data_IF_389660516030
#
_entry.id   IF_389660516030
#
_cell.length_a   1.000
_cell.length_b   1.000
_cell.length_c   1.000
_cell.angle_alpha   90.00
_cell.angle_beta   90.00
_cell.angle_gamma   90.00
#
_symmetry.space_group_name_H-M   'P 1'
#
loop_
_entity.id
_entity.type
_entity.pdbx_description
1 polymer ?
#
# COMPACT_ATOMS: atom_id res chain seq x y z
N UNK A 1 12.61 28.44 -64.91
CA UNK A 1 10.89 28.93 -65.17
C UNK A 1 10.52 28.76 -64.24
N UNK A 2 10.04 30.71 -64.08
CA UNK A 2 9.50 30.76 -62.99
C UNK A 2 8.56 30.47 -62.98
N UNK A 3 7.44 29.83 -61.87
CA UNK A 3 6.24 29.56 -61.63
C UNK A 3 5.43 30.76 -61.13
N UNK A 4 4.70 31.20 -61.37
CA UNK A 4 3.59 32.44 -61.12
C UNK A 4 2.93 32.23 -59.73
N UNK A 5 2.71 32.71 -59.24
CA UNK A 5 1.77 32.88 -57.75
C UNK A 5 0.58 33.35 -58.02
N UNK A 6 -0.46 32.64 -57.60
CA UNK A 6 -2.10 32.98 -57.28
C UNK A 6 -2.47 32.20 -55.79
N UNK A 7 -2.73 33.54 -54.75
CA UNK A 7 -2.81 33.36 -53.77
C UNK A 7 -4.28 33.73 -54.19
N UNK A 8 -5.22 32.47 -53.62
CA UNK A 8 -6.64 32.61 -53.60
C UNK A 8 -6.98 32.98 -51.94
N UNK A 9 -7.80 34.02 -51.55
CA UNK A 9 -8.11 34.03 -50.60
C UNK A 9 -9.68 33.81 -50.83
N UNK A 10 -10.16 32.50 -49.38
CA UNK A 10 -11.38 32.23 -49.06
C UNK A 10 -11.70 32.56 -47.80
N UNK A 11 -12.14 34.28 -47.77
CA UNK A 11 -12.76 34.38 -46.47
C UNK A 11 -13.77 33.45 -46.08
N UNK A 12 -14.22 32.66 -45.21
CA UNK A 12 -16.03 32.38 -45.01
C UNK A 12 -15.86 31.75 -43.39
N UNK A 13 -16.44 32.61 -42.77
CA UNK A 13 -17.72 32.24 -41.90
C UNK A 13 -16.99 31.50 -40.28
N UNK A 14 -16.83 32.41 -39.45
CA UNK A 14 -16.30 31.80 -37.85
C UNK A 14 -18.42 31.09 -37.71
N UNK A 15 -18.50 30.19 -37.50
CA UNK A 15 -19.49 29.59 -36.55
C UNK A 15 -18.82 29.53 -34.92
N UNK A 16 -19.11 29.79 -34.31
CA UNK A 16 -19.02 29.83 -32.58
C UNK A 16 -19.91 28.78 -32.34
N UNK A 17 -19.60 27.58 -32.42
CA UNK A 17 -20.35 26.22 -31.71
C UNK A 17 -19.70 25.64 -30.74
N UNK A 18 -20.82 26.12 -29.51
CA UNK A 18 -20.79 25.47 -28.10
C UNK A 18 -20.02 24.39 -27.86
N UNK A 19 -19.11 24.56 -26.93
CA UNK A 19 -18.35 23.51 -26.04
C UNK A 19 -19.53 22.74 -25.43
N UNK A 20 -19.80 21.57 -25.73
CA UNK A 20 -20.76 20.69 -24.68
C UNK A 20 -19.76 19.42 -24.05
N UNK A 21 -19.61 19.02 -22.85
CA UNK A 21 -19.11 18.07 -22.73
C UNK A 21 -19.71 16.80 -23.16
N UNK A 22 -19.08 16.13 -23.65
CA UNK A 22 -18.97 14.63 -23.76
C UNK A 22 -18.00 13.75 -23.01
N UNK A 23 -18.84 12.60 -22.48
CA UNK A 23 -18.78 12.02 -21.28
C UNK A 23 -17.30 11.05 -21.72
N UNK A 24 -16.56 10.54 -20.46
CA UNK A 24 -15.40 9.92 -20.85
C UNK A 24 -15.80 8.59 -21.42
N UNK A 25 -15.19 8.18 -22.69
CA UNK A 25 -15.00 6.41 -22.73
C UNK A 25 -14.39 5.69 -21.75
N UNK A 26 -15.48 5.03 -21.25
CA UNK A 26 -14.99 4.43 -19.63
C UNK A 26 -13.81 3.07 -20.38
N UNK A 27 -12.57 3.76 -20.04
CA UNK A 27 -11.34 2.91 -20.30
C UNK A 27 -11.72 1.51 -19.62
N UNK A 28 -11.79 0.10 -20.25
CA UNK A 28 -12.29 -1.09 -20.32
C UNK A 28 -11.67 -1.63 -19.33
N UNK A 29 -11.54 -2.53 -18.33
CA UNK A 29 -11.13 -3.01 -17.50
C UNK A 29 -10.39 -3.77 -18.22
N UNK A 30 -8.81 -3.85 -18.44
CA UNK A 30 -8.17 -4.77 -18.24
C UNK A 30 -8.50 -6.42 -18.08
N UNK A 31 -8.98 -7.13 -19.01
CA UNK A 31 -9.97 -9.04 -18.71
C UNK A 31 -8.43 -9.49 -18.82
N UNK A 32 -7.75 -10.54 -17.98
CA UNK A 32 -7.00 -11.39 -18.34
C UNK A 32 -7.70 -12.65 -18.41
N UNK A 33 -7.69 -13.28 -19.79
CA UNK A 33 -8.22 -14.28 -19.96
C UNK A 33 -7.55 -15.41 -19.55
N UNK A 34 -7.60 -16.29 -18.66
CA UNK A 34 -7.28 -17.52 -18.38
C UNK A 34 -8.43 -18.80 -18.70
N UNK A 35 -8.53 -19.41 -19.55
CA UNK A 35 -9.02 -21.01 -20.06
C UNK A 35 -10.50 -20.93 -20.09
N UNK A 36 -11.11 -19.13 -20.62
CA UNK A 36 -12.04 -18.97 -20.81
C UNK A 36 -13.17 -18.22 -19.72
N UNK A 37 -12.46 -18.38 -18.59
CA UNK A 37 -13.50 -17.87 -18.11
C UNK A 37 -13.22 -15.98 -17.37
N UNK A 38 -13.84 -15.20 -17.48
CA UNK A 38 -14.03 -13.84 -17.17
C UNK A 38 -13.93 -13.46 -15.83
N UNK A 39 -12.71 -13.63 -14.89
CA UNK A 39 -12.59 -13.23 -13.81
C UNK A 39 -12.25 -11.62 -13.42
N UNK A 40 -13.32 -10.76 -13.38
CA UNK A 40 -13.06 -8.96 -12.90
C UNK A 40 -11.79 -9.37 -12.23
N UNK A 41 -10.71 -8.46 -12.69
CA UNK A 41 -9.27 -7.76 -12.16
C UNK A 41 -9.92 -6.75 -10.97
N UNK A 42 -9.59 -7.65 -9.43
CA UNK A 42 -9.72 -7.39 -7.99
C UNK A 42 -9.11 -5.60 -8.44
N UNK A 43 -9.62 -4.64 -7.70
CA UNK A 43 -9.53 -3.35 -7.70
C UNK A 43 -8.25 -3.81 -6.61
N UNK A 44 -6.84 -3.02 -7.31
CA UNK A 44 -5.82 -2.60 -6.81
C UNK A 44 -5.83 -2.08 -5.68
N UNK A 45 -5.42 -2.04 -4.23
CA UNK A 45 -5.40 -1.40 -3.30
C UNK A 45 -3.91 -1.55 -2.55
N UNK A 46 -3.74 -0.01 -3.27
CA UNK A 46 -1.85 0.27 -2.57
C UNK A 46 -1.84 0.02 -0.83
N UNK A 47 -0.87 0.32 -0.70
CA UNK A 47 -0.57 0.75 0.62
C UNK A 47 -0.97 2.11 1.37
N UNK A 48 -0.92 2.79 0.49
CA UNK A 48 -1.62 4.08 0.75
C UNK A 48 -2.57 4.56 0.88
N UNK A 49 -3.76 3.61 0.06
CA UNK A 49 -5.20 3.19 -0.04
C UNK A 49 -5.22 3.20 1.35
N UNK A 50 -5.16 2.57 2.11
CA UNK A 50 -5.38 2.15 3.94
C UNK A 50 -4.21 3.09 4.57
N UNK A 51 -5.66 3.84 5.57
CA UNK A 51 -4.66 5.16 6.56
C UNK A 51 -4.16 4.24 7.53
N UNK A 52 -3.27 5.18 7.76
CA UNK A 52 -1.81 4.13 9.12
C UNK A 52 -3.11 4.04 10.04
N UNK A 53 -2.05 2.94 10.60
CA UNK A 53 -2.66 2.78 12.28
C UNK A 53 -2.03 3.29 13.35
N UNK A 54 -2.88 3.61 14.17
CA UNK A 54 -2.09 4.45 15.34
C UNK A 54 -3.01 3.16 16.79
N UNK A 55 -1.82 3.53 17.70
CA UNK A 55 -1.99 2.72 18.95
C UNK A 55 -3.30 3.43 19.67
N UNK A 56 -4.10 2.67 19.93
CA UNK A 56 -5.31 3.12 20.94
C UNK A 56 -4.33 3.39 22.23
N UNK A 57 -5.13 4.40 23.15
CA UNK A 57 -4.66 5.10 24.25
C UNK A 57 -4.85 3.95 25.48
N UNK A 58 -3.84 3.35 26.07
CA UNK A 58 -3.96 2.61 26.61
C UNK A 58 -3.47 1.02 26.12
N UNK A 59 -3.10 1.50 24.91
CA UNK A 59 -2.67 0.15 23.88
C UNK A 59 -3.93 -0.62 23.50
N UNK A 60 -3.67 -1.84 22.59
CA UNK A 60 -4.96 -2.58 21.88
C UNK A 60 -5.50 -3.68 22.64
N UNK A 61 -4.79 -3.38 24.17
CA UNK A 61 -5.19 -4.26 24.97
C UNK A 61 -4.80 -5.95 25.00
N UNK A 62 -5.66 -7.03 25.31
CA UNK A 62 -5.53 -8.12 25.13
C UNK A 62 -5.69 -9.20 23.94
N UNK A 63 -6.58 -8.63 23.16
CA UNK A 63 -6.46 -9.29 21.70
C UNK A 63 -6.10 -8.49 20.57
N UNK A 64 -5.69 -8.99 19.77
CA UNK A 64 -4.89 -8.76 18.61
C UNK A 64 -6.01 -7.65 17.53
N UNK A 65 -5.82 -6.72 17.09
CA UNK A 65 -6.56 -6.07 16.16
C UNK A 65 -6.68 -6.64 15.08
N UNK A 66 -7.48 -6.23 14.20
CA UNK A 66 -8.41 -7.32 12.78
C UNK A 66 -6.82 -6.34 12.50
N UNK A 67 -6.51 -7.40 11.13
CA UNK A 67 -5.35 -7.13 10.30
C UNK A 67 -4.93 -5.66 9.96
N UNK A 68 -4.52 -4.72 9.87
CA UNK A 68 -4.16 -3.27 9.00
C UNK A 68 -4.58 -3.64 7.75
N UNK A 69 -3.29 -4.49 7.08
CA UNK A 69 -3.29 -4.86 5.83
C UNK A 69 -4.14 -5.40 4.97
N UNK A 70 -4.69 -6.08 5.74
CA UNK A 70 -5.66 -6.93 4.81
C UNK A 70 -5.67 -6.87 3.54
N UNK A 71 -6.42 -6.29 2.75
CA UNK A 71 -7.11 -5.51 1.73
C UNK A 71 -6.43 -5.15 1.13
N UNK A 72 -4.93 -5.37 1.32
CA UNK A 72 -3.62 -4.48 0.05
C UNK A 72 -3.34 -5.53 -0.67
N UNK A 73 -3.15 -4.81 -1.98
CA UNK A 73 -2.61 -6.14 -3.06
C UNK A 73 -1.64 -5.32 -3.68
N UNK A 74 -1.02 -4.74 -3.31
CA UNK A 74 0.19 -3.97 -3.93
C UNK A 74 1.38 -5.07 -3.22
N UNK A 75 2.34 -5.37 -4.27
CA UNK A 75 3.72 -6.28 -4.09
C UNK A 75 4.42 -5.80 -3.26
N UNK A 76 5.00 -7.07 -2.85
CA UNK A 76 6.34 -6.57 -1.57
C UNK A 76 7.48 -5.62 -2.76
N UNK A 77 8.14 -4.30 -2.16
CA UNK A 77 8.72 -4.21 -2.33
C UNK A 77 10.14 -4.62 -2.84
N UNK A 78 10.73 -4.19 -4.19
CA UNK A 78 11.78 -5.14 -4.44
C UNK A 78 12.93 -5.44 -3.47
N UNK A 79 13.35 -6.51 -3.29
CA UNK A 79 14.34 -6.99 -2.46
C UNK A 79 13.94 -7.55 -0.81
N UNK A 80 12.30 -6.36 -0.69
CA UNK A 80 12.28 -6.58 0.58
C UNK A 80 12.26 -8.30 0.65
N UNK A 81 12.38 -8.84 1.82
CA UNK A 81 11.69 -10.51 2.64
C UNK A 81 10.51 -10.17 3.10
N UNK A 82 9.82 -11.23 2.50
CA UNK A 82 8.42 -11.63 2.97
C UNK A 82 8.97 -12.52 4.50
N UNK A 83 8.06 -11.38 5.31
CA UNK A 83 8.29 -11.31 6.62
C UNK A 83 6.85 -11.21 7.24
N UNK A 84 5.63 -11.91 6.56
CA UNK A 84 4.21 -11.59 6.42
C UNK A 84 3.82 -12.99 7.64
N UNK A 85 3.05 -12.84 8.66
CA UNK A 85 2.80 -13.62 9.66
C UNK A 85 2.75 -13.59 10.99
N UNK A 86 2.45 -14.54 11.76
CA UNK A 86 2.76 -14.78 12.84
C UNK A 86 4.00 -15.36 13.79
N UNK A 87 4.67 -14.38 14.24
CA UNK A 87 6.01 -14.64 14.88
C UNK A 87 5.93 -14.81 16.55
N UNK A 88 6.75 -16.09 17.05
CA UNK A 88 7.23 -16.23 18.28
C UNK A 88 8.36 -16.12 18.65
N UNK A 89 8.61 -15.31 19.95
CA UNK A 89 9.83 -15.41 20.47
C UNK A 89 10.13 -16.56 21.11
N UNK A 90 11.16 -17.71 20.80
CA UNK A 90 11.46 -19.00 21.05
C UNK A 90 13.08 -18.88 21.97
N UNK A 91 13.76 -18.01 21.74
CA UNK A 91 15.02 -17.83 22.77
C UNK A 91 14.85 -16.44 22.69
N UNK A 92 15.65 -15.85 23.96
CA UNK A 92 16.12 -14.29 24.03
C UNK A 92 17.70 -14.63 25.19
N UNK A 93 18.44 -13.87 24.76
CA UNK A 93 19.79 -13.42 25.78
C UNK A 93 19.95 -11.94 25.75
N UNK A 94 20.75 -11.64 26.75
CA UNK A 94 21.45 -10.54 27.77
C UNK A 94 22.91 -10.59 27.91
N UNK A 95 23.67 -9.86 27.27
CA UNK A 95 25.02 -9.92 27.19
C UNK A 95 25.76 -11.56 26.86
N UNK A 96 24.84 -12.35 26.20
CA UNK A 96 24.86 -13.73 26.08
C UNK A 96 24.62 -14.70 26.90
N UNK A 97 23.63 -14.32 27.82
CA UNK A 97 23.40 -14.91 28.70
C UNK A 97 21.60 -15.48 28.50
N UNK A 98 21.03 -16.43 28.10
CA UNK A 98 20.03 -17.03 27.85
C UNK A 98 19.14 -16.41 29.05
N UNK A 99 18.33 -15.99 28.95
CA UNK A 99 17.30 -15.62 29.46
C UNK A 99 16.69 -16.21 30.34
N UNK A 100 15.90 -15.82 31.76
CA UNK A 100 15.00 -16.79 32.20
C UNK A 100 13.82 -17.69 31.29
N UNK A 101 13.35 -18.55 31.57
CA UNK A 101 11.80 -19.04 30.68
C UNK A 101 10.79 -18.59 30.59
N UNK A 102 10.93 -17.79 32.08
CA UNK A 102 9.45 -17.24 32.55
C UNK A 102 9.79 -15.38 32.10
N UNK A 103 10.70 -15.10 31.35
CA UNK A 103 10.92 -14.08 30.77
C UNK A 103 9.92 -13.34 29.90
N UNK A 104 9.62 -12.09 30.22
CA UNK A 104 8.63 -11.41 29.50
C UNK A 104 8.67 -11.53 28.01
N UNK A 105 10.01 -11.40 27.26
CA UNK A 105 10.38 -11.14 26.42
C UNK A 105 10.23 -13.02 25.42
N UNK A 106 10.58 -13.91 26.00
CA UNK A 106 9.82 -15.04 25.49
C UNK A 106 7.90 -15.51 25.76
N UNK A 107 7.23 -14.81 26.26
CA UNK A 107 6.10 -14.84 26.06
C UNK A 107 5.38 -13.89 24.89
N UNK A 108 6.04 -13.27 23.88
CA UNK A 108 5.71 -12.40 23.23
C UNK A 108 5.36 -12.74 21.63
N UNK A 109 4.55 -12.46 21.05
CA UNK A 109 4.13 -12.69 19.92
C UNK A 109 4.23 -11.52 18.89
N UNK A 110 4.00 -11.98 17.89
CA UNK A 110 4.01 -10.76 16.67
C UNK A 110 3.29 -10.72 15.80
N UNK A 111 2.67 -10.11 14.83
CA UNK A 111 2.12 -10.32 13.72
C UNK A 111 2.88 -9.41 12.90
N UNK A 112 3.33 -9.38 11.78
CA UNK A 112 3.72 -8.61 10.19
C UNK A 112 3.01 -9.10 9.52
N UNK A 113 3.18 -7.91 8.95
CA UNK A 113 1.78 -7.43 7.72
C UNK A 113 2.72 -6.47 6.50
N UNK A 114 2.99 -6.73 5.60
CA UNK A 114 3.66 -5.85 4.66
C UNK A 114 3.03 -5.80 2.95
N UNK A 115 3.12 -4.79 3.01
CA UNK A 115 2.34 -4.61 1.12
C UNK A 115 3.18 -3.00 0.51
N UNK A 116 3.48 -3.35 -0.54
CA UNK A 116 4.84 -1.93 -0.91
C UNK A 116 6.00 -2.11 -0.01
N UNK A 117 6.33 -0.88 0.28
CA UNK A 117 7.21 -0.77 1.53
C UNK A 117 6.47 -0.64 2.89
N UNK A 118 5.62 -0.54 2.73
CA UNK A 118 4.57 -0.58 4.44
C UNK A 118 4.66 -2.06 5.29
N UNK A 119 4.78 -1.50 6.38
CA UNK A 119 5.16 -2.93 7.20
C UNK A 119 4.27 -2.29 8.56
N UNK A 120 3.49 -3.25 9.11
CA UNK A 120 3.12 -2.97 10.16
C UNK A 120 3.03 -4.50 11.13
N UNK A 121 3.86 -3.96 12.33
CA UNK A 121 4.11 -4.88 13.38
C UNK A 121 3.04 -4.95 14.82
N UNK A 122 2.54 -5.81 15.12
CA UNK A 122 1.58 -5.61 15.69
C UNK A 122 2.19 -6.30 16.86
N UNK A 123 2.62 -5.90 18.20
CA UNK A 123 3.67 -6.72 19.21
C UNK A 123 3.35 -5.95 20.53
N UNK A 124 3.41 -6.46 21.77
CA UNK A 124 3.60 -5.99 22.91
C UNK A 124 2.57 -4.41 23.54
N UNK A 125 1.18 -4.76 22.50
CA UNK A 125 0.42 -3.98 23.19
C UNK A 125 0.68 -2.26 22.21
N UNK A 126 1.32 -2.68 21.12
CA UNK A 126 1.80 -1.79 20.55
C UNK A 126 1.20 -1.77 19.20
N UNK A 127 0.98 -0.94 17.91
CA UNK A 127 0.89 -1.28 16.51
C UNK A 127 1.87 -0.25 16.16
N UNK A 128 3.03 -0.90 15.59
CA UNK A 128 3.95 -0.08 14.65
C UNK A 128 3.84 -0.35 13.33
N UNK A 129 3.58 1.21 12.88
CA UNK A 129 3.26 0.80 11.60
C UNK A 129 4.13 2.02 10.99
N UNK A 130 4.46 2.02 10.18
CA UNK A 130 5.51 2.62 9.03
C UNK A 130 5.71 2.45 7.67
N UNK A 131 6.60 3.06 7.16
CA UNK A 131 7.18 2.64 6.03
C UNK A 131 8.53 2.54 5.70
N UNK A 132 9.65 1.66 5.75
CA UNK A 132 10.74 1.37 4.85
C UNK A 132 11.34 2.22 4.08
N UNK A 133 10.92 3.15 4.30
CA UNK A 133 11.59 4.24 2.58
C UNK A 133 12.52 4.70 3.04
N UNK A 134 13.80 4.47 3.96
CA UNK A 134 14.09 4.95 5.06
C UNK A 134 14.59 6.64 5.22
N UNK A 135 13.50 7.54 5.51
CA UNK A 135 13.04 8.71 5.95
C UNK A 135 12.32 7.85 7.40
N UNK A 136 12.74 9.17 8.55
CA UNK A 136 12.13 9.47 9.52
C UNK A 136 10.61 9.73 9.92
N UNK A 137 10.21 10.50 8.37
CA UNK A 137 9.36 11.09 8.15
C UNK A 137 7.56 10.53 8.37
N UNK A 138 7.93 9.12 7.67
CA UNK A 138 7.15 7.79 7.62
C UNK A 138 7.43 6.81 8.97
N UNK A 139 8.16 7.13 9.62
CA UNK A 139 8.61 5.84 10.51
C UNK A 139 7.29 5.95 11.35
N UNK A 140 7.38 5.30 12.45
CA UNK A 140 6.82 4.80 13.54
C UNK A 140 5.97 5.61 14.82
N UNK A 141 4.97 6.02 14.89
CA UNK A 141 4.53 6.74 15.77
C UNK A 141 3.54 5.66 17.14
N UNK A 142 4.73 5.39 17.93
CA UNK A 142 4.64 4.31 18.91
C UNK A 142 4.07 4.90 20.20
N UNK A 143 3.00 5.52 20.49
CA UNK A 143 2.35 6.02 21.20
C UNK A 143 1.12 5.42 21.79
N UNK A 144 0.84 5.01 23.56
CA UNK A 144 0.36 4.14 23.84
C UNK A 144 -0.71 4.68 25.55
#
# INVERSE_FOLDING_TARGET
MTRLTTILLLLGLLAAGSSACSSGEADSAPTTTDGGNTVAAQAEVMASDIPVAYTPTGGYGQNFPAPVLATCTEPLAEGAPDMRGMWQAVAAEKDGVPLPPDSKALSTFQRIEQCGDRVTITAGGIIHDMRADGTELNGVHDVA
#
